data_IF_707520164537
#
_entry.id   IF_707520164537
#
_cell.length_a   1.000
_cell.length_b   1.000
_cell.length_c   1.000
_cell.angle_alpha   90.00
_cell.angle_beta   90.00
_cell.angle_gamma   90.00
#
_symmetry.space_group_name_H-M   'P 1'
#
loop_
_entity.id
_entity.type
_entity.pdbx_description
1 polymer ?
#
# COMPACT_ATOMS: atom_id res chain seq x y z
N UNK A 1 5.08 -35.71 7.49
CA UNK A 1 6.55 -35.59 7.12
C UNK A 1 6.77 -33.89 7.04
N UNK A 2 7.80 -33.66 7.51
CA UNK A 2 7.84 -32.16 7.82
C UNK A 2 8.37 -31.52 6.25
N UNK A 3 8.02 -29.88 6.09
CA UNK A 3 8.61 -29.68 4.77
C UNK A 3 10.32 -29.25 4.22
N UNK A 4 10.84 -29.09 6.23
CA UNK A 4 12.20 -28.72 6.20
C UNK A 4 13.02 -29.48 6.07
N UNK A 5 12.95 -31.19 5.11
CA UNK A 5 14.00 -31.80 5.82
C UNK A 5 14.65 -31.89 4.03
N UNK A 6 15.08 -31.21 4.06
CA UNK A 6 16.38 -31.23 2.98
C UNK A 6 17.56 -31.34 2.96
N UNK A 7 18.62 -31.57 2.17
CA UNK A 7 20.49 -31.33 2.58
C UNK A 7 20.73 -30.11 1.83
N UNK A 8 21.88 -30.30 1.96
CA UNK A 8 22.69 -28.81 1.17
C UNK A 8 22.42 -28.56 -0.63
N UNK A 9 22.08 -30.22 -1.24
CA UNK A 9 21.80 -29.98 -2.35
C UNK A 9 19.95 -30.38 -2.69
N UNK A 10 19.00 -29.96 -1.77
CA UNK A 10 17.76 -29.75 -1.78
C UNK A 10 17.13 -31.30 -1.67
N UNK A 11 17.81 -31.99 -2.00
CA UNK A 11 17.13 -33.29 -1.58
C UNK A 11 16.71 -34.23 -0.42
N UNK A 12 15.45 -34.03 -0.43
CA UNK A 12 14.38 -35.18 0.80
C UNK A 12 15.59 -35.98 1.73
N UNK A 13 16.28 -35.31 2.96
CA UNK A 13 16.82 -36.98 3.55
C UNK A 13 15.70 -36.87 4.96
N UNK A 14 15.92 -38.58 5.02
CA UNK A 14 15.39 -38.49 6.71
C UNK A 14 15.77 -38.32 8.09
N UNK A 15 15.31 -37.37 9.26
CA UNK A 15 15.60 -37.13 10.16
C UNK A 15 16.26 -38.24 10.86
N UNK A 16 17.42 -38.70 11.60
CA UNK A 16 17.72 -39.44 12.50
C UNK A 16 16.68 -40.24 13.23
N UNK A 17 15.90 -41.17 13.65
CA UNK A 17 14.52 -41.26 14.75
C UNK A 17 15.60 -40.98 16.28
N UNK A 18 16.34 -41.02 16.48
CA UNK A 18 17.24 -40.39 17.82
C UNK A 18 17.19 -38.82 17.69
N UNK A 19 16.60 -38.24 16.97
CA UNK A 19 17.13 -36.58 17.00
C UNK A 19 15.36 -36.12 17.67
N UNK A 20 15.65 -35.36 18.77
CA UNK A 20 14.23 -35.14 19.37
C UNK A 20 13.64 -33.64 19.08
N UNK A 21 14.86 -32.80 18.73
CA UNK A 21 14.98 -31.58 18.19
C UNK A 21 16.01 -31.06 17.29
N UNK A 22 15.85 -30.22 16.50
CA UNK A 22 16.71 -29.43 15.32
C UNK A 22 17.36 -27.96 16.26
N UNK A 23 18.71 -28.09 16.26
CA UNK A 23 19.15 -26.64 16.62
C UNK A 23 19.55 -26.13 15.76
N UNK A 24 18.64 -24.59 15.58
CA UNK A 24 19.23 -23.48 14.54
C UNK A 24 20.42 -22.75 14.27
N UNK A 25 20.76 -22.72 13.00
CA UNK A 25 22.31 -22.11 13.04
C UNK A 25 21.89 -20.78 11.30
N UNK A 26 22.25 -20.03 11.41
CA UNK A 26 22.31 -18.78 10.27
C UNK A 26 23.59 -18.69 9.48
N UNK A 27 23.30 -18.57 8.35
CA UNK A 27 24.46 -18.32 7.75
C UNK A 27 24.26 -16.92 7.67
N UNK A 28 25.75 -15.84 8.07
CA UNK A 28 26.17 -14.61 7.94
C UNK A 28 25.87 -14.40 6.66
N UNK A 29 26.44 -14.63 5.70
CA UNK A 29 26.77 -14.19 4.49
C UNK A 29 26.10 -15.66 3.23
N UNK A 30 24.89 -15.43 2.79
CA UNK A 30 24.53 -16.48 2.06
C UNK A 30 25.12 -16.66 0.73
N UNK A 31 25.87 -17.60 0.26
CA UNK A 31 26.73 -18.48 -0.90
C UNK A 31 28.26 -17.96 -0.40
N UNK A 32 28.36 -17.26 1.04
CA UNK A 32 30.50 -17.29 1.13
C UNK A 32 30.35 -18.71 2.13
N UNK A 33 31.20 -19.63 1.72
CA UNK A 33 31.93 -20.19 2.60
C UNK A 33 32.47 -19.71 4.21
N UNK A 34 31.33 -19.60 5.20
CA UNK A 34 31.54 -19.29 6.34
C UNK A 34 30.87 -19.95 7.28
N UNK A 35 31.57 -19.75 8.56
CA UNK A 35 30.67 -20.37 9.90
C UNK A 35 29.57 -20.22 10.13
N UNK A 36 28.90 -21.50 10.20
CA UNK A 36 27.10 -20.56 10.86
C UNK A 36 26.92 -20.26 12.36
N UNK A 37 26.64 -19.44 12.24
CA UNK A 37 25.97 -19.11 13.88
C UNK A 37 24.84 -19.54 14.62
N UNK A 38 25.00 -20.12 15.78
CA UNK A 38 23.74 -20.03 16.61
C UNK A 38 23.00 -19.19 16.33
N UNK A 39 21.39 -19.62 15.98
CA UNK A 39 20.79 -18.47 16.29
C UNK A 39 19.94 -18.50 17.60
N UNK A 40 20.34 -17.51 18.36
CA UNK A 40 19.49 -17.32 19.86
C UNK A 40 17.94 -17.38 19.98
N UNK A 41 17.21 -17.68 20.57
CA UNK A 41 15.61 -16.97 21.34
C UNK A 41 15.62 -15.81 21.35
N UNK A 42 14.76 -15.42 21.82
CA UNK A 42 13.66 -13.87 22.49
C UNK A 42 14.50 -14.04 24.32
N UNK A 43 14.82 -15.67 24.86
CA UNK A 43 15.73 -15.33 25.83
C UNK A 43 16.75 -15.62 25.85
N UNK A 44 17.60 -15.58 24.82
CA UNK A 44 18.96 -15.76 24.52
C UNK A 44 19.82 -16.74 24.39
N UNK A 45 18.96 -17.77 24.93
CA UNK A 45 19.69 -19.07 24.57
C UNK A 45 19.75 -19.68 23.35
N UNK A 46 20.25 -20.74 22.33
CA UNK A 46 20.04 -21.73 21.82
C UNK A 46 18.71 -21.37 21.08
N UNK A 47 18.06 -21.50 19.89
CA UNK A 47 17.42 -21.89 19.33
C UNK A 47 17.17 -23.19 19.24
N UNK A 48 15.94 -24.08 19.51
CA UNK A 48 15.86 -25.25 19.13
C UNK A 48 14.34 -25.50 18.75
N UNK A 49 14.19 -26.20 17.32
CA UNK A 49 12.90 -25.98 16.72
C UNK A 49 12.62 -27.99 17.14
N UNK A 50 11.09 -28.31 17.09
CA UNK A 50 10.54 -29.86 17.02
C UNK A 50 11.26 -30.30 15.50
N UNK A 51 11.45 -31.34 15.44
CA UNK A 51 11.62 -32.39 14.35
C UNK A 51 10.22 -31.99 13.02
N UNK A 52 9.18 -32.17 13.36
CA UNK A 52 8.03 -32.01 12.77
C UNK A 52 7.41 -30.97 12.61
N UNK A 53 8.32 -29.30 12.99
CA UNK A 53 8.04 -28.22 12.74
C UNK A 53 7.98 -27.84 11.34
N UNK A 54 6.46 -27.10 11.14
CA UNK A 54 6.45 -26.56 9.63
C UNK A 54 7.08 -25.19 9.16
N UNK A 55 7.28 -25.42 8.00
CA UNK A 55 8.17 -23.92 7.63
C UNK A 55 7.15 -22.62 7.73
N UNK A 56 6.40 -22.34 7.84
CA UNK A 56 5.55 -21.40 8.40
C UNK A 56 5.82 -21.04 10.11
N UNK A 57 5.64 -21.94 10.85
CA UNK A 57 6.09 -22.02 12.31
C UNK A 57 7.58 -21.81 12.53
N UNK A 58 8.39 -22.15 11.54
CA UNK A 58 9.60 -22.45 12.11
C UNK A 58 10.01 -20.58 11.36
N UNK A 59 9.29 -20.05 10.02
CA UNK A 59 9.44 -18.86 9.80
C UNK A 59 8.97 -17.58 10.68
N UNK A 60 8.17 -18.08 11.13
CA UNK A 60 7.76 -17.37 12.76
C UNK A 60 8.65 -17.30 13.88
N UNK A 61 9.85 -18.30 14.31
CA UNK A 61 10.29 -18.27 15.30
C UNK A 61 11.35 -17.15 15.35
N UNK A 62 12.08 -17.80 13.53
CA UNK A 62 13.13 -16.82 13.15
C UNK A 62 13.08 -15.20 13.11
N UNK A 63 11.75 -14.97 13.71
CA UNK A 63 11.03 -13.34 13.23
C UNK A 63 11.39 -13.15 11.45
N UNK A 64 11.00 -13.32 11.03
CA UNK A 64 11.04 -13.94 9.42
C UNK A 64 12.18 -13.13 8.49
N UNK A 65 12.95 -13.31 9.25
CA UNK A 65 14.81 -12.82 9.04
C UNK A 65 15.02 -13.65 7.86
N UNK A 66 15.26 -12.83 6.93
CA UNK A 66 15.72 -13.95 5.46
C UNK A 66 16.95 -14.69 5.26
N UNK A 67 17.19 -16.11 4.63
CA UNK A 67 18.30 -16.28 4.39
C UNK A 67 18.74 -17.81 4.51
N UNK A 68 19.52 -18.23 4.45
CA UNK A 68 19.90 -19.94 4.75
C UNK A 68 20.69 -20.03 6.40
N UNK A 69 19.25 -21.59 6.68
CA UNK A 69 19.87 -21.65 7.75
C UNK A 69 19.96 -23.00 7.60
N UNK A 70 21.15 -23.44 8.40
CA UNK A 70 21.37 -24.99 8.88
C UNK A 70 20.76 -25.80 10.48
N UNK A 71 20.40 -26.54 10.24
CA UNK A 71 19.17 -27.20 11.11
C UNK A 71 20.15 -28.38 11.67
N UNK A 72 20.73 -28.47 12.74
CA UNK A 72 21.46 -29.72 13.07
C UNK A 72 20.83 -30.65 13.99
N UNK A 73 20.49 -31.99 13.83
CA UNK A 73 19.79 -32.60 14.52
C UNK A 73 20.71 -32.83 15.40
N UNK A 74 20.01 -32.87 17.21
CA UNK A 74 20.35 -33.16 18.21
C UNK A 74 18.95 -34.07 19.51
N UNK A 75 19.61 -34.97 20.12
CA UNK A 75 19.31 -35.97 21.00
C UNK A 75 18.57 -35.29 22.17
N UNK A 76 17.88 -35.81 22.98
CA UNK A 76 17.09 -35.60 24.51
C UNK A 76 18.27 -34.51 25.25
N UNK A 77 19.41 -34.73 25.50
CA UNK A 77 20.09 -34.11 25.88
C UNK A 77 20.88 -32.79 25.36
N UNK A 78 20.57 -32.93 24.28
CA UNK A 78 20.88 -31.18 23.28
C UNK A 78 21.91 -31.49 22.36
N UNK A 79 22.56 -32.82 22.09
CA UNK A 79 24.03 -33.17 21.50
C UNK A 79 23.30 -33.79 20.56
N UNK A 80 24.80 -33.07 19.42
CA UNK A 80 24.70 -33.59 18.29
C UNK A 80 24.55 -35.35 18.33
N UNK A 81 23.51 -35.65 17.21
CA UNK A 81 23.04 -36.94 16.79
C UNK A 81 24.37 -37.46 15.95
N UNK A 82 25.50 -38.75 16.21
CA UNK A 82 26.40 -39.12 15.39
C UNK A 82 26.20 -39.67 14.06
N UNK A 83 26.71 -38.82 12.95
CA UNK A 83 26.45 -39.28 11.48
C UNK A 83 25.20 -38.84 11.36
N UNK A 84 24.52 -38.11 11.83
CA UNK A 84 23.35 -37.19 11.63
C UNK A 84 23.43 -36.13 10.49
N UNK A 85 23.26 -36.31 9.50
CA UNK A 85 23.45 -35.19 8.24
C UNK A 85 22.68 -34.01 8.48
N UNK A 86 23.02 -32.72 8.07
CA UNK A 86 22.56 -31.09 8.71
C UNK A 86 21.08 -31.46 7.73
N UNK A 87 20.23 -29.91 7.80
CA UNK A 87 19.36 -29.78 7.00
C UNK A 87 19.30 -28.61 6.96
N UNK A 88 19.11 -28.17 5.68
CA UNK A 88 18.79 -26.25 5.21
C UNK A 88 17.88 -25.79 4.80
N UNK A 89 17.33 -25.10 5.57
CA UNK A 89 16.24 -24.11 5.14
C UNK A 89 16.53 -23.02 4.35
N UNK A 90 15.94 -22.63 3.36
CA UNK A 90 16.50 -21.08 2.92
C UNK A 90 15.14 -20.26 3.08
N UNK A 91 14.76 -18.86 3.96
CA UNK A 91 13.95 -18.04 3.41
C UNK A 91 14.07 -16.98 2.94
N UNK A 92 13.26 -16.84 1.60
CA UNK A 92 13.84 -16.18 0.65
C UNK A 92 12.98 -15.03 0.72
N UNK A 93 13.80 -13.66 0.74
CA UNK A 93 12.93 -12.44 0.81
C UNK A 93 12.08 -11.84 -0.43
N UNK A 94 11.91 -12.24 -0.98
CA UNK A 94 11.21 -12.08 -2.61
C UNK A 94 9.79 -13.45 -1.76
N UNK A 95 9.88 -14.57 -1.26
CA UNK A 95 8.45 -15.44 -1.07
C UNK A 95 7.75 -14.73 0.52
N UNK A 96 8.62 -13.26 1.19
CA UNK A 96 8.00 -12.53 2.28
C UNK A 96 6.75 -12.01 1.57
N UNK A 97 6.49 -11.56 0.68
CA UNK A 97 5.21 -10.88 -0.23
C UNK A 97 4.22 -11.88 -0.30
N UNK A 98 4.10 -13.22 -0.57
CA UNK A 98 3.69 -13.81 -1.12
C UNK A 98 2.19 -14.18 0.05
N UNK A 99 3.05 -14.47 1.31
CA UNK A 99 1.80 -14.47 2.29
C UNK A 99 1.36 -13.07 3.00
N UNK A 100 1.95 -12.29 3.18
CA UNK A 100 1.34 -11.26 3.00
C UNK A 100 0.36 -10.66 1.69
N UNK A 101 0.52 -11.29 0.69
CA UNK A 101 0.00 -10.92 -0.69
C UNK A 101 -1.39 -11.35 -0.25
N UNK A 102 -1.72 -12.60 0.30
CA UNK A 102 -3.06 -12.62 0.48
C UNK A 102 -3.68 -11.82 1.68
N UNK A 103 -3.03 -11.69 2.88
CA UNK A 103 -3.71 -10.45 3.21
C UNK A 103 -4.08 -9.12 3.15
N UNK A 104 -2.81 -8.42 1.72
CA UNK A 104 -3.22 -7.36 1.08
C UNK A 104 -3.86 -7.48 0.24
N UNK A 105 -4.42 -8.78 -0.69
CA UNK A 105 -5.02 -8.96 -1.70
C UNK A 105 -6.84 -9.16 -0.93
N UNK A 106 -6.76 -9.68 0.39
CA UNK A 106 -7.61 -9.57 0.82
C UNK A 106 -8.35 -8.27 1.87
N UNK A 107 -7.38 -7.33 1.68
CA UNK A 107 -7.33 -5.96 2.29
C UNK A 107 -8.05 -4.89 1.31
N UNK A 108 -6.98 -5.42 -0.60
CA UNK A 108 -7.40 -4.60 -1.83
C UNK A 108 -9.07 -4.69 -2.24
N UNK A 109 -8.96 -5.95 -1.71
CA UNK A 109 -10.52 -7.04 -2.55
C UNK A 109 -11.68 -5.78 -1.30
N UNK A 110 -11.27 -5.82 -0.15
CA UNK A 110 -12.31 -4.92 0.86
C UNK A 110 -12.26 -3.57 0.79
N UNK A 111 -11.21 -3.04 0.55
CA UNK A 111 -11.22 -1.40 0.08
C UNK A 111 -11.93 -1.68 -1.21
N UNK A 112 -11.82 -2.09 -2.12
CA UNK A 112 -12.56 -1.93 -3.50
C UNK A 112 -13.88 -2.14 -3.09
N UNK A 113 -14.26 -3.30 -2.60
CA UNK A 113 -15.61 -3.23 -1.94
C UNK A 113 -16.31 -2.41 -0.83
N UNK A 114 -15.72 -1.79 -0.28
CA UNK A 114 -15.71 -0.58 0.52
C UNK A 114 -16.05 0.73 -0.44
N UNK A 115 -15.26 0.88 -1.28
CA UNK A 115 -15.26 2.37 -2.22
C UNK A 115 -16.42 1.52 -3.15
N UNK A 116 -17.20 0.77 -3.94
CA UNK A 116 -17.88 0.26 -4.09
C UNK A 116 -19.34 1.03 -3.79
N UNK A 117 -19.02 0.72 -2.39
CA UNK A 117 -20.78 0.81 -1.79
C UNK A 117 -20.71 2.46 -1.31
N UNK A 118 -19.15 3.17 -1.05
CA UNK A 118 -19.31 4.76 -1.01
C UNK A 118 -20.13 5.08 -2.02
N UNK A 119 -19.65 4.63 -3.51
CA UNK A 119 -19.91 5.08 -4.77
C UNK A 119 -21.35 4.87 -4.90
N UNK A 120 -21.92 3.90 -4.50
CA UNK A 120 -23.53 3.92 -4.28
C UNK A 120 -24.31 4.23 -3.74
N UNK A 121 -24.03 4.94 -2.41
CA UNK A 121 -24.35 5.61 -1.14
C UNK A 121 -24.60 6.98 -1.75
N UNK A 122 -23.08 7.45 -2.29
CA UNK A 122 -23.23 9.07 -2.80
C UNK A 122 -24.26 8.61 -4.15
N UNK A 123 -24.15 8.14 -4.92
CA UNK A 123 -25.06 8.13 -5.99
C UNK A 123 -26.76 8.06 -5.61
N UNK A 124 -27.22 7.61 -4.29
CA UNK A 124 -28.18 7.68 -4.09
C UNK A 124 -28.62 9.03 -3.25
N UNK A 125 -27.68 9.50 -2.57
CA UNK A 125 -27.58 10.72 -1.95
C UNK A 125 -28.01 12.09 -3.14
N UNK A 126 -27.21 12.11 -4.36
CA UNK A 126 -27.09 13.25 -5.00
C UNK A 126 -28.66 12.79 -5.72
N UNK A 127 -29.00 11.26 -6.13
CA UNK A 127 -30.56 11.57 -6.69
C UNK A 127 -31.55 11.37 -5.58
N UNK A 128 -31.74 11.82 -4.47
CA UNK A 128 -32.26 12.30 -3.32
C UNK A 128 -32.16 13.83 -3.26
N UNK A 129 -31.28 14.34 -3.65
CA UNK A 129 -30.87 15.63 -3.35
C UNK A 129 -31.46 16.25 -5.02
N UNK A 130 -31.80 15.76 -6.09
CA UNK A 130 -32.35 16.12 -7.34
C UNK A 130 -33.84 16.21 -7.14
N UNK A 131 -34.10 14.92 -6.66
CA UNK A 131 -35.76 14.74 -6.21
C UNK A 131 -36.05 16.00 -5.65
N UNK A 132 -35.54 16.26 -4.69
CA UNK A 132 -36.04 17.72 -3.66
C UNK A 132 -36.10 18.54 -4.06
N UNK A 133 -34.72 19.16 -5.12
CA UNK A 133 -35.11 20.49 -5.84
C UNK A 133 -36.00 20.43 -6.95
N UNK A 134 -36.20 19.37 -7.26
CA UNK A 134 -37.46 19.35 -8.77
C UNK A 134 -39.03 19.75 -7.99
N UNK A 135 -38.99 18.92 -6.53
CA UNK A 135 -40.39 19.04 -5.85
C UNK A 135 -40.31 20.84 -5.42
N UNK A 136 -39.00 21.70 -4.69
CA UNK A 136 -38.92 22.66 -4.76
C UNK A 136 -39.37 23.66 -5.55
N UNK A 137 -38.49 23.24 -6.67
CA UNK A 137 -38.81 24.23 -7.98
C UNK A 137 -40.51 23.62 -8.39
N UNK A 138 -41.00 23.40 -8.70
CA UNK A 138 -42.43 22.40 -8.90
C UNK A 138 -43.39 23.39 -7.61
N UNK A 139 -42.81 23.47 -6.31
CA UNK A 139 -43.67 24.21 -5.02
C UNK A 139 -43.70 25.53 -5.33
N UNK A 140 -42.28 26.23 -5.79
CA UNK A 140 -42.09 27.45 -6.10
C UNK A 140 -43.03 28.09 -7.21
N UNK A 141 -43.08 27.45 -8.77
CA UNK A 141 -43.77 27.64 -9.43
C UNK A 141 -45.61 27.97 -9.34
N UNK A 142 -46.19 27.04 -8.21
CA UNK A 142 -47.19 27.15 -7.32
C UNK A 142 -47.39 28.08 -7.09
N UNK A 143 -46.42 28.59 -6.47
CA UNK A 143 -46.45 29.75 -5.25
C UNK A 143 -46.37 31.00 -6.36
N UNK A 144 -45.78 30.93 -7.39
CA UNK A 144 -45.59 32.37 -8.00
C UNK A 144 -46.40 32.19 -8.99
N UNK A 145 -47.61 31.17 -9.44
CA UNK A 145 -48.91 31.24 -10.33
C UNK A 145 -49.84 31.33 -9.36
N UNK A 146 -49.81 31.34 -8.01
CA UNK A 146 -51.12 31.69 -6.47
C UNK A 146 -50.86 33.40 -6.93
N UNK A 147 -49.64 33.89 -6.38
CA UNK A 147 -49.23 34.76 -6.34
C UNK A 147 -49.74 35.71 -7.78
N UNK A 148 -49.36 35.60 -8.96
CA UNK A 148 -50.07 35.93 -10.35
C UNK A 148 -51.73 36.31 -10.16
N UNK A 149 -52.29 35.08 -9.87
CA UNK A 149 -53.48 34.83 -9.62
C UNK A 149 -54.53 36.20 -8.36
N UNK A 150 -53.80 36.21 -7.41
CA UNK A 150 -53.80 36.99 -6.35
C UNK A 150 -53.71 38.91 -6.61
N UNK A 151 -53.39 39.13 -7.51
CA UNK A 151 -53.56 40.23 -7.90
C UNK A 151 -52.51 41.47 -7.56
N UNK A 152 -51.01 41.08 -6.79
CA UNK A 152 -49.92 41.17 -6.79
C UNK A 152 -49.24 42.22 -7.55
N UNK A 153 -49.81 43.57 -7.74
CA UNK A 153 -49.17 44.29 -8.51
C UNK A 153 -47.67 44.10 -8.88
N UNK A 154 -47.20 43.41 -9.72
CA UNK A 154 -45.88 43.38 -10.26
C UNK A 154 -44.97 44.67 -10.18
N UNK A 155 -44.12 44.88 -8.93
CA UNK A 155 -42.83 45.17 -8.19
C UNK A 155 -41.74 45.74 -9.65
N UNK A 156 -42.07 47.11 -9.90
CA UNK A 156 -41.01 47.22 -11.20
C UNK A 156 -39.55 46.56 -10.63
N UNK A 157 -38.69 45.89 -11.24
CA UNK A 157 -37.45 45.65 -10.56
C UNK A 157 -37.04 46.72 -10.37
N UNK A 158 -36.12 46.69 -9.25
CA UNK A 158 -35.22 47.89 -8.88
C UNK A 158 -34.08 48.44 -10.38
N UNK A 159 -34.05 49.63 -10.45
CA UNK A 159 -33.11 49.96 -11.42
C UNK A 159 -31.57 49.00 -11.23
N UNK A 160 -31.11 48.33 -12.40
CA UNK A 160 -30.31 47.58 -12.26
C UNK A 160 -28.85 48.73 -11.94
N UNK A 161 -28.36 48.21 -10.57
CA UNK A 161 -27.08 48.65 -10.08
C UNK A 161 -25.90 48.83 -11.31
N UNK A 162 -25.26 49.17 -12.28
CA UNK A 162 -24.70 49.43 -13.05
C UNK A 162 -23.32 49.29 -12.37
N UNK A 163 -22.72 48.05 -11.76
CA UNK A 163 -20.80 47.84 -11.60
C UNK A 163 -20.37 48.73 -12.34
N UNK A 164 -19.71 49.79 -11.98
CA UNK A 164 -18.82 50.50 -12.69
C UNK A 164 -17.92 48.99 -13.35
N UNK A 165 -18.11 48.52 -14.68
CA UNK A 165 -16.74 48.02 -14.97
C UNK A 165 -15.42 49.18 -14.95
N UNK A 166 -14.55 48.48 -14.14
CA UNK A 166 -13.43 49.05 -14.02
C UNK A 166 -12.28 48.35 -15.62
N UNK A 167 -12.45 49.38 -16.05
CA UNK A 167 -11.91 49.07 -17.54
C UNK A 167 -10.14 49.63 -17.35
N UNK A 168 -9.38 48.27 -17.12
CA UNK A 168 -7.75 48.35 -16.71
C UNK A 168 -7.69 48.05 -18.68
N UNK A 169 -7.59 49.41 -18.98
CA UNK A 169 -6.68 49.77 -20.15
C UNK A 169 -5.21 49.38 -19.98
N UNK A 170 -4.50 47.86 -19.85
CA UNK A 170 -3.01 47.92 -20.04
C UNK A 170 -3.05 47.36 -21.38
N UNK A 171 -2.63 48.51 -22.21
CA UNK A 171 -1.64 48.76 -23.52
C UNK A 171 -0.28 48.78 -23.28
N UNK A 172 0.74 47.77 -23.37
CA UNK A 172 1.84 47.67 -23.12
C UNK A 172 2.63 46.69 -23.90
N UNK A 173 2.94 47.45 -25.27
CA UNK A 173 3.94 46.93 -25.93
C UNK A 173 5.15 45.94 -25.53
N UNK A 174 5.16 45.02 -25.59
CA UNK A 174 6.52 44.17 -25.25
C UNK A 174 6.54 43.08 -25.91
N UNK A 175 7.49 43.80 -27.45
CA UNK A 175 7.78 42.55 -28.80
C UNK A 175 9.04 41.86 -27.85
N UNK A 176 9.33 40.32 -28.39
CA UNK A 176 9.84 39.15 -28.12
C UNK A 176 10.45 38.66 -27.17
N UNK A 177 9.90 37.57 -26.54
CA UNK A 177 10.61 36.12 -27.17
C UNK A 177 10.05 35.14 -26.30
N UNK A 178 10.04 33.77 -26.88
CA UNK A 178 9.45 32.48 -26.31
C UNK A 178 8.20 31.94 -26.88
N UNK A 179 7.99 31.06 -27.64
CA UNK A 179 6.74 30.13 -27.04
C UNK A 179 6.12 29.32 -26.06
N UNK A 180 5.26 30.46 -25.44
CA UNK A 180 5.02 29.89 -23.85
C UNK A 180 3.80 29.53 -24.77
N UNK A 181 2.80 28.03 -24.87
CA UNK A 181 1.87 27.59 -24.80
C UNK A 181 0.99 28.32 -23.85
N UNK A 182 -0.33 29.13 -24.27
CA UNK A 182 -0.60 29.49 -23.00
C UNK A 182 -2.04 27.91 -22.29
N UNK A 183 -1.41 28.00 -21.24
CA UNK A 183 -2.74 27.26 -20.66
C UNK A 183 -3.27 27.58 -20.83
N UNK A 184 -4.60 26.87 -21.08
CA UNK A 184 -6.00 26.87 -20.80
C UNK A 184 -6.30 27.21 -19.21
N UNK A 185 -6.82 28.32 -18.98
CA UNK A 185 -7.12 28.56 -17.40
C UNK A 185 -8.73 27.86 -17.83
N UNK A 186 -8.47 26.75 -17.50
CA UNK A 186 -9.69 25.87 -17.09
C UNK A 186 -9.96 26.09 -15.37
N UNK A 187 -11.19 26.78 -15.22
CA UNK A 187 -11.95 27.00 -13.80
C UNK A 187 -11.65 25.52 -13.11
N UNK A 188 -10.63 25.89 -11.82
CA UNK A 188 -9.90 25.02 -11.01
C UNK A 188 -11.15 24.50 -10.04
N UNK A 189 -11.99 23.52 -10.62
CA UNK A 189 -12.67 23.00 -9.59
C UNK A 189 -12.08 23.25 -8.31
N UNK A 190 -13.00 23.16 -6.95
CA UNK A 190 -12.52 23.09 -6.02
C UNK A 190 -11.46 21.72 -5.48
N UNK A 191 -12.43 20.51 -6.24
CA UNK A 191 -11.26 19.37 -6.21
C UNK A 191 -9.49 19.29 -6.85
N UNK A 192 -9.52 20.10 -7.33
CA UNK A 192 -8.10 20.96 -8.18
C UNK A 192 -7.31 21.51 -7.42
N UNK A 193 -7.68 22.25 -6.46
CA UNK A 193 -7.07 22.60 -5.42
C UNK A 193 -6.69 21.59 -4.35
N UNK A 194 -7.36 20.68 -3.96
CA UNK A 194 -7.43 20.21 -2.96
C UNK A 194 -6.20 18.97 -3.46
N UNK A 195 -6.37 18.64 -5.04
CA UNK A 195 -5.10 17.21 -5.48
C UNK A 195 -3.60 18.13 -5.62
N UNK A 196 -4.10 19.31 -5.88
CA UNK A 196 -2.56 20.16 -5.92
C UNK A 196 -2.51 20.05 -4.75
N UNK A 197 -2.66 20.82 -3.28
CA UNK A 197 -2.43 21.02 -2.53
C UNK A 197 -1.43 19.49 -1.63
N UNK A 198 -2.93 18.33 -2.10
CA UNK A 198 -1.83 17.00 -1.28
C UNK A 198 -0.49 16.83 -2.42
N UNK A 199 -0.57 17.13 -3.51
CA UNK A 199 0.77 16.61 -4.36
C UNK A 199 1.98 17.10 -3.80
N UNK A 200 1.14 18.81 -3.14
CA UNK A 200 2.46 19.30 -3.02
C UNK A 200 2.70 19.34 -1.75
N UNK A 201 1.98 18.88 -0.87
CA UNK A 201 2.81 18.51 0.86
C UNK A 201 3.22 16.89 0.64
N UNK A 202 2.99 16.29 -0.53
CA UNK A 202 3.76 14.62 -0.64
C UNK A 202 5.10 14.82 -1.77
N UNK A 203 5.02 15.85 -2.11
CA UNK A 203 6.33 15.78 -3.38
C UNK A 203 7.47 15.21 -2.62
N UNK A 204 7.82 15.77 -2.03
CA UNK A 204 9.46 15.61 -1.20
C UNK A 204 9.56 13.69 -0.79
N UNK A 205 8.35 13.18 -0.28
CA UNK A 205 7.96 11.64 -0.57
C UNK A 205 8.25 11.25 -1.85
N UNK A 206 7.67 11.51 -2.76
CA UNK A 206 7.09 11.03 -4.16
C UNK A 206 8.72 11.36 -4.40
N UNK A 207 9.75 12.33 -4.43
CA UNK A 207 10.89 12.36 -4.53
C UNK A 207 12.04 11.44 -4.20
N UNK A 208 11.64 11.22 -2.61
CA UNK A 208 12.42 10.24 -2.15
C UNK A 208 12.34 9.09 -2.44
N UNK A 209 11.08 8.43 -2.89
CA UNK A 209 10.76 7.00 -3.06
C UNK A 209 10.94 7.20 -4.72
N UNK A 210 11.09 7.75 -5.49
CA UNK A 210 11.73 7.57 -6.99
C UNK A 210 13.27 7.61 -7.40
N UNK A 211 13.71 8.27 -6.40
CA UNK A 211 14.89 8.78 -6.44
C UNK A 211 15.84 6.95 -5.88
N UNK A 212 15.31 6.60 -4.83
CA UNK A 212 15.78 5.45 -3.81
C UNK A 212 15.64 4.36 -4.93
N UNK A 213 14.45 4.39 -5.58
CA UNK A 213 14.33 3.20 -6.95
C UNK A 213 15.09 2.99 -7.92
N UNK A 214 15.39 4.89 -8.55
CA UNK A 214 16.09 4.19 -9.31
C UNK A 214 17.58 3.62 -8.91
N UNK A 215 17.85 4.37 -7.90
CA UNK A 215 19.45 4.41 -7.17
C UNK A 215 19.63 2.71 -6.70
N UNK A 216 18.05 2.38 -6.67
CA UNK A 216 18.16 0.81 -6.08
C UNK A 216 18.66 -0.74 -6.93
N UNK A 217 18.11 -0.11 -8.58
CA UNK A 217 17.98 -1.27 -9.97
C UNK A 217 19.57 -0.69 -9.86
N UNK A 218 20.68 -0.16 -10.04
CA UNK A 218 21.89 0.23 -10.61
C UNK A 218 23.27 -1.22 -9.87
N UNK A 219 22.86 -1.76 -8.65
CA UNK A 219 23.82 -2.62 -8.67
C UNK A 219 24.04 -3.89 -8.78
N UNK A 220 23.69 -4.25 -9.76
CA UNK A 220 23.67 -5.64 -10.52
C UNK A 220 25.11 -5.82 -10.97
N UNK A 221 26.56 -5.96 -10.41
CA UNK A 221 27.63 -6.66 -11.06
C UNK A 221 28.14 -6.36 -12.14
N UNK A 222 29.77 -6.52 -12.35
CA UNK A 222 30.55 -7.38 -12.68
C UNK A 222 31.25 -8.01 -11.09
#
# INVERSE_FOLDING_TARGET
MSELHFDAEGEPVKVPADADELRVRRFRKPGERGACEVVHGGDGAPLFVPTDITYLEFRKLVDNVPGRYRLDPVDASRRACSGAVPLYVTIDPSRNTSAAADDRDALSRELVRAHVEMMRNNNETMSNIASHFASMMTATAEILRAADGAGLSRREPPPSVVSPTDGDEHDHDQEDDEDEEGEPQHPLTPLADVLAALLRENAEAITAYTTAKIMGHGKTNP
#
